data_IF_701311551534
#
_entry.id   IF_701311551534
#
_cell.length_a   1.000
_cell.length_b   1.000
_cell.length_c   1.000
_cell.angle_alpha   90.00
_cell.angle_beta   90.00
_cell.angle_gamma   90.00
#
_symmetry.space_group_name_H-M   'P 1'
#
loop_
_entity.id
_entity.type
_entity.pdbx_description
1 polymer ?
#
# COMPACT_ATOMS: atom_id res chain seq x y z
N UNK A 1 7.89 -51.08 -26.84
CA UNK A 1 9.11 -50.45 -25.36
C UNK A 1 8.10 -48.92 -25.44
N UNK A 2 7.17 -48.46 -24.93
CA UNK A 2 6.94 -47.47 -24.05
C UNK A 2 6.38 -47.43 -22.79
N UNK A 3 7.32 -47.61 -21.58
CA UNK A 3 6.99 -46.74 -20.82
C UNK A 3 7.30 -45.17 -20.43
N UNK A 4 6.47 -44.67 -20.12
CA UNK A 4 6.63 -43.56 -18.74
C UNK A 4 5.19 -42.92 -19.02
N UNK A 5 4.89 -42.79 -17.59
CA UNK A 5 3.56 -41.63 -17.30
C UNK A 5 3.00 -41.66 -16.26
N UNK A 6 2.95 -42.91 -15.10
CA UNK A 6 2.30 -42.27 -13.96
C UNK A 6 2.55 -41.87 -12.78
N UNK A 7 3.98 -41.38 -12.84
CA UNK A 7 4.63 -40.71 -11.74
C UNK A 7 4.49 -39.85 -11.92
N UNK A 8 4.21 -38.74 -12.38
CA UNK A 8 3.95 -37.11 -12.75
C UNK A 8 2.38 -36.83 -12.23
N UNK A 9 1.35 -37.67 -12.41
CA UNK A 9 -0.18 -37.34 -12.12
C UNK A 9 -0.15 -37.46 -10.33
N UNK A 10 0.56 -38.65 -9.44
CA UNK A 10 0.91 -38.82 -8.33
C UNK A 10 1.56 -37.80 -7.72
N UNK A 11 2.45 -37.05 -7.95
CA UNK A 11 3.04 -35.66 -7.45
C UNK A 11 2.63 -34.72 -7.14
N UNK A 12 1.19 -34.72 -8.85
CA UNK A 12 0.04 -33.41 -8.41
C UNK A 12 -0.56 -33.55 -7.30
N UNK A 13 -0.91 -34.34 -7.16
CA UNK A 13 -2.05 -34.75 -6.19
C UNK A 13 -1.02 -34.44 -4.79
N UNK A 14 -0.28 -34.83 -4.59
CA UNK A 14 0.59 -34.69 -3.22
C UNK A 14 0.55 -33.06 -2.83
N UNK A 15 1.11 -32.27 -3.50
CA UNK A 15 1.03 -30.47 -3.88
C UNK A 15 -0.33 -29.66 -3.58
N UNK A 16 -1.65 -30.51 -4.03
CA UNK A 16 -2.85 -29.74 -3.46
C UNK A 16 -2.99 -30.19 -2.40
N UNK A 17 -2.74 -31.42 -1.63
CA UNK A 17 -3.12 -31.64 -0.62
C UNK A 17 -2.46 -30.64 0.88
N UNK A 18 -0.99 -30.13 0.33
CA UNK A 18 -0.53 -29.29 1.18
C UNK A 18 -0.66 -27.63 1.29
N UNK A 19 -1.92 -27.43 0.76
CA UNK A 19 -2.77 -26.33 0.84
C UNK A 19 -3.47 -26.01 2.28
N UNK A 20 -2.37 -26.01 3.23
CA UNK A 20 -3.06 -25.72 4.65
C UNK A 20 -3.85 -24.61 4.62
N UNK A 21 -5.28 -24.68 4.79
CA UNK A 21 -6.09 -23.47 5.52
C UNK A 21 -5.70 -22.76 6.52
N UNK A 22 -5.38 -21.72 6.11
CA UNK A 22 -4.71 -20.91 7.55
C UNK A 22 -5.67 -20.07 8.13
N UNK A 23 -6.44 -20.79 8.79
CA UNK A 23 -7.39 -20.34 9.68
C UNK A 23 -6.96 -18.91 10.33
N UNK A 24 -7.50 -17.79 10.02
CA UNK A 24 -7.32 -16.33 11.01
C UNK A 24 -7.93 -16.52 11.59
N UNK A 25 -7.54 -16.87 13.26
CA UNK A 25 -8.49 -16.39 14.05
C UNK A 25 -8.18 -15.07 14.44
N UNK A 26 -9.65 -14.21 13.77
CA UNK A 26 -9.98 -13.31 14.79
C UNK A 26 -10.23 -13.52 16.29
N UNK A 27 -9.05 -12.96 17.37
CA UNK A 27 -9.71 -12.89 18.67
C UNK A 27 -10.90 -11.99 18.78
N UNK A 28 -12.23 -13.43 18.58
CA UNK A 28 -13.63 -12.30 18.76
C UNK A 28 -13.35 -11.80 20.00
N UNK A 29 -13.76 -10.78 20.37
CA UNK A 29 -14.26 -10.48 21.78
C UNK A 29 -15.53 -11.48 21.87
N UNK A 30 -15.12 -12.35 23.30
CA UNK A 30 -16.81 -13.17 23.38
C UNK A 30 -18.01 -12.51 23.73
N UNK A 31 -18.63 -12.46 22.57
CA UNK A 31 -19.97 -11.98 22.29
C UNK A 31 -20.97 -12.76 23.21
N UNK A 32 -20.75 -13.05 24.84
CA UNK A 32 -21.31 -13.62 25.56
C UNK A 32 -22.20 -13.22 26.85
N UNK A 33 -23.54 -13.50 26.97
CA UNK A 33 -24.33 -12.75 28.32
C UNK A 33 -24.63 -13.49 29.26
N UNK A 34 -24.19 -13.16 30.71
CA UNK A 34 -24.67 -14.18 31.60
C UNK A 34 -26.12 -13.69 31.66
N UNK A 35 -26.98 -14.92 31.98
CA UNK A 35 -28.25 -15.14 32.22
C UNK A 35 -28.04 -16.46 33.79
N UNK A 36 -29.52 -15.70 34.84
CA UNK A 36 -29.55 -16.64 35.81
C UNK A 36 -31.05 -16.32 35.57
N UNK A 37 -31.58 -17.36 36.15
CA UNK A 37 -33.57 -17.46 36.43
C UNK A 37 -33.93 -18.55 37.63
N UNK A 38 -34.84 -18.66 38.26
CA UNK A 38 -35.26 -19.24 39.13
C UNK A 38 -36.94 -19.95 38.42
N UNK A 39 -36.42 -21.61 37.94
CA UNK A 39 -37.52 -22.13 37.43
C UNK A 39 -38.64 -23.16 38.86
N UNK A 40 -39.89 -22.80 38.94
CA UNK A 40 -40.61 -23.36 39.26
C UNK A 40 -41.65 -24.34 38.62
N UNK A 41 -42.45 -25.20 39.18
CA UNK A 41 -43.28 -26.07 38.49
C UNK A 41 -44.64 -25.50 38.47
N UNK A 42 -45.98 -26.24 37.84
CA UNK A 42 -47.29 -25.23 37.99
C UNK A 42 -47.60 -24.79 39.19
N UNK A 43 -46.77 -25.81 39.97
CA UNK A 43 -47.50 -25.55 41.52
C UNK A 43 -46.58 -24.86 42.55
N UNK A 44 -45.55 -24.30 41.79
CA UNK A 44 -44.68 -23.25 42.57
C UNK A 44 -43.56 -24.15 43.30
N UNK A 45 -43.18 -24.89 43.07
CA UNK A 45 -42.31 -26.11 43.34
C UNK A 45 -40.98 -25.96 42.93
N UNK A 46 -39.94 -25.79 43.17
CA UNK A 46 -38.61 -25.78 42.32
C UNK A 46 -38.14 -26.56 42.06
N UNK A 47 -38.22 -26.68 40.41
CA UNK A 47 -37.31 -27.98 39.85
C UNK A 47 -35.48 -27.86 39.99
N UNK A 48 -35.88 -29.35 40.11
CA UNK A 48 -34.08 -29.69 40.34
C UNK A 48 -33.76 -30.94 38.96
N UNK A 49 -32.73 -30.94 38.97
CA UNK A 49 -32.00 -32.18 37.98
C UNK A 49 -31.44 -31.27 37.15
N UNK A 50 -30.68 -31.60 35.63
CA UNK A 50 -30.95 -31.48 34.67
C UNK A 50 -32.15 -31.27 33.44
N UNK A 51 -32.05 -30.26 32.58
CA UNK A 51 -32.97 -29.74 31.96
C UNK A 51 -32.72 -29.09 30.66
N UNK A 52 -33.34 -29.22 29.68
CA UNK A 52 -32.56 -28.62 28.19
C UNK A 52 -33.51 -27.63 28.39
N UNK A 53 -32.83 -26.11 28.03
CA UNK A 53 -33.66 -25.45 27.98
C UNK A 53 -32.97 -24.91 26.45
N UNK A 54 -34.04 -24.13 26.10
CA UNK A 54 -33.77 -23.35 24.79
C UNK A 54 -34.05 -21.90 25.26
N UNK A 55 -32.75 -21.56 24.88
CA UNK A 55 -33.05 -19.33 24.85
C UNK A 55 -33.31 -19.25 23.65
N UNK A 56 -34.01 -17.84 23.46
CA UNK A 56 -34.61 -17.14 22.28
C UNK A 56 -34.75 -15.38 22.22
N UNK A 57 -34.33 -14.86 21.74
CA UNK A 57 -33.88 -13.55 20.83
C UNK A 57 -34.74 -12.97 20.09
N UNK A 58 -35.67 -11.83 20.58
CA UNK A 58 -36.95 -11.35 19.44
C UNK A 58 -36.54 -9.73 19.85
N UNK A 59 -37.15 -8.90 18.51
CA UNK A 59 -37.30 -7.52 19.01
C UNK A 59 -38.49 -7.58 19.16
N UNK A 60 -39.49 -8.34 19.57
CA UNK A 60 -41.30 -8.01 19.81
C UNK A 60 -41.11 -9.14 21.50
N UNK A 61 -42.29 -8.55 21.94
CA UNK A 61 -42.74 -9.09 23.08
C UNK A 61 -43.50 -10.03 23.53
N UNK A 62 -43.97 -10.39 21.90
CA UNK A 62 -44.89 -11.89 21.73
C UNK A 62 -44.46 -12.26 20.44
N UNK A 63 -44.98 -13.50 20.01
CA UNK A 63 -44.94 -13.23 18.84
C UNK A 63 -43.91 -13.49 18.22
N UNK A 64 -43.92 -13.46 16.86
CA UNK A 64 -42.59 -13.19 16.04
C UNK A 64 -41.53 -14.39 15.58
N UNK A 65 -40.49 -13.46 14.91
CA UNK A 65 -39.13 -15.03 14.47
C UNK A 65 -37.98 -14.76 15.73
N UNK A 66 -37.61 -15.45 15.67
CA UNK A 66 -36.16 -15.44 16.37
C UNK A 66 -35.04 -14.92 15.96
N UNK A 67 -34.90 -14.02 16.36
CA UNK A 67 -33.35 -13.31 15.71
C UNK A 67 -32.06 -14.44 16.05
N UNK A 68 -32.41 -15.08 17.55
CA UNK A 68 -30.97 -15.71 17.69
C UNK A 68 -31.82 -16.99 18.85
N UNK A 69 -31.13 -18.22 18.71
CA UNK A 69 -31.56 -19.43 19.44
C UNK A 69 -30.60 -20.23 19.85
N UNK A 70 -30.62 -20.39 21.14
CA UNK A 70 -29.74 -21.51 21.63
C UNK A 70 -30.04 -22.30 22.30
N UNK A 71 -29.90 -23.74 22.64
CA UNK A 71 -30.51 -24.83 23.40
C UNK A 71 -29.09 -25.26 24.12
N UNK A 72 -29.42 -25.03 25.54
CA UNK A 72 -28.31 -25.39 26.71
C UNK A 72 -28.51 -26.63 27.40
N UNK A 73 -28.21 -27.68 27.72
CA UNK A 73 -28.58 -28.65 28.75
C UNK A 73 -28.03 -27.91 30.27
N UNK A 74 -28.88 -27.74 31.02
CA UNK A 74 -28.43 -27.10 32.16
C UNK A 74 -29.04 -27.50 33.29
N UNK A 75 -27.78 -27.15 34.67
CA UNK A 75 -28.29 -28.07 35.77
C UNK A 75 -28.71 -27.25 36.84
N UNK A 76 -30.66 -27.41 37.35
CA UNK A 76 -30.78 -26.44 38.45
C UNK A 76 -30.84 -27.02 39.32
N UNK A 77 -30.61 -26.09 40.71
CA UNK A 77 -30.32 -26.60 41.96
C UNK A 77 -31.35 -25.46 42.62
N UNK A 78 -32.92 -26.02 43.20
CA UNK A 78 -33.40 -25.58 44.06
C UNK A 78 -34.55 -24.68 43.24
N UNK A 79 -34.50 -24.56 41.87
CA UNK A 79 -34.90 -24.02 40.93
C UNK A 79 -33.68 -22.80 40.28
N UNK A 80 -33.17 -22.46 40.81
CA UNK A 80 -31.91 -21.86 40.08
C UNK A 80 -31.17 -22.57 39.50
N UNK A 81 -30.34 -21.29 38.28
CA UNK A 81 -29.68 -21.97 37.70
C UNK A 81 -28.59 -20.72 37.24
N UNK A 82 -27.73 -21.26 36.19
CA UNK A 82 -27.19 -20.05 35.74
C UNK A 82 -26.10 -20.51 34.65
N UNK A 83 -26.50 -19.60 33.38
CA UNK A 83 -25.82 -19.92 32.23
C UNK A 83 -25.33 -18.99 31.25
N UNK A 84 -24.04 -18.99 30.30
CA UNK A 84 -23.82 -17.89 29.63
C UNK A 84 -23.94 -18.39 28.18
N UNK A 85 -25.26 -17.01 27.95
CA UNK A 85 -25.28 -17.30 26.44
C UNK A 85 -24.45 -17.14 25.79
N UNK A 86 -24.47 -17.73 23.70
CA UNK A 86 -23.35 -17.11 23.37
C UNK A 86 -22.19 -17.99 22.98
N UNK A 87 -22.40 -18.90 24.07
CA UNK A 87 -20.95 -20.04 23.94
C UNK A 87 -21.57 -21.44 23.18
N UNK A 88 -22.25 -21.64 23.17
CA UNK A 88 -22.56 -22.93 22.31
C UNK A 88 -22.95 -22.11 20.61
N UNK A 89 -23.85 -21.13 20.36
CA UNK A 89 -23.73 -20.94 19.36
C UNK A 89 -23.57 -19.21 19.57
N UNK A 90 -22.71 -18.78 18.29
CA UNK A 90 -22.04 -16.86 18.82
C UNK A 90 -23.02 -16.49 18.80
N UNK A 91 -23.52 -15.54 19.24
CA UNK A 91 -24.14 -14.00 19.71
C UNK A 91 -23.83 -12.99 19.10
N UNK A 92 -24.35 -12.56 18.04
CA UNK A 92 -23.97 -11.52 17.07
C UNK A 92 -24.40 -9.82 17.93
N UNK A 93 -23.95 -9.15 18.21
CA UNK A 93 -24.13 -7.84 19.22
C UNK A 93 -25.31 -7.21 18.32
N UNK A 94 -25.04 -6.95 17.15
CA UNK A 94 -25.76 -5.80 16.59
C UNK A 94 -27.53 -6.64 17.17
N UNK A 95 -27.68 -7.25 17.55
CA UNK A 95 -28.94 -7.72 17.37
C UNK A 95 -29.65 -6.72 18.54
N UNK A 96 -28.69 -6.15 19.61
CA UNK A 96 -29.01 -5.09 20.83
C UNK A 96 -28.63 -3.91 20.44
N UNK A 97 -29.17 -3.89 18.98
CA UNK A 97 -29.71 -2.21 18.54
C UNK A 97 -31.15 -1.36 18.98
N UNK A 98 -32.19 -2.50 19.55
CA UNK A 98 -33.22 -2.02 19.27
C UNK A 98 -33.78 -2.74 20.66
N UNK A 99 -35.05 -2.60 20.75
CA UNK A 99 -35.79 -3.36 21.98
C UNK A 99 -35.58 -5.36 21.57
N UNK A 100 -35.08 -5.58 23.26
CA UNK A 100 -34.67 -7.25 22.62
C UNK A 100 -35.17 -7.52 23.82
N UNK A 101 -36.00 -8.89 23.60
CA UNK A 101 -36.93 -9.59 24.68
C UNK A 101 -35.90 -11.05 24.41
N UNK A 102 -35.93 -11.50 25.58
CA UNK A 102 -35.40 -12.94 25.98
C UNK A 102 -36.67 -13.86 26.36
N UNK A 103 -36.95 -14.74 24.85
CA UNK A 103 -37.56 -16.04 25.76
C UNK A 103 -37.33 -17.29 26.35
N UNK A 104 -37.36 -18.21 26.98
CA UNK A 104 -37.22 -19.57 27.51
C UNK A 104 -38.11 -20.80 27.41
N UNK A 105 -37.58 -22.02 26.88
CA UNK A 105 -38.31 -22.74 26.66
C UNK A 105 -37.71 -24.09 26.91
N UNK A 106 -38.60 -24.80 28.14
CA UNK A 106 -38.07 -25.80 28.95
C UNK A 106 -38.84 -27.15 28.14
N UNK A 107 -37.53 -27.86 27.89
CA UNK A 107 -37.93 -28.88 27.12
C UNK A 107 -38.87 -29.10 26.09
N UNK A 108 -39.96 -29.41 25.68
CA UNK A 108 -40.43 -29.90 25.06
C UNK A 108 -41.81 -29.18 24.97
N UNK A 109 -41.74 -28.09 25.93
CA UNK A 109 -42.94 -26.93 26.20
C UNK A 109 -43.26 -25.91 25.29
N UNK A 110 -44.40 -25.21 25.67
CA UNK A 110 -44.52 -23.37 25.51
C UNK A 110 -43.41 -22.47 25.65
N UNK A 111 -43.27 -21.86 25.02
CA UNK A 111 -42.18 -20.50 24.89
C UNK A 111 -43.53 -20.00 26.38
N UNK A 112 -42.15 -19.74 27.58
CA UNK A 112 -42.99 -19.31 29.01
C UNK A 112 -42.99 -17.73 28.39
N UNK A 113 -44.11 -17.18 28.81
CA UNK A 113 -44.59 -16.11 29.45
C UNK A 113 -45.38 -15.10 30.09
N UNK A 114 -44.64 -13.94 30.87
CA UNK A 114 -44.07 -12.84 29.51
C UNK A 114 -42.74 -13.09 29.32
N UNK A 115 -42.13 -12.94 28.09
CA UNK A 115 -40.68 -12.75 27.51
C UNK A 115 -40.01 -11.38 28.31
N UNK A 116 -38.95 -11.82 28.69
CA UNK A 116 -37.82 -10.99 29.48
C UNK A 116 -37.31 -9.74 28.70
N UNK A 117 -37.55 -8.52 28.65
CA UNK A 117 -37.34 -7.34 28.44
C UNK A 117 -35.84 -7.46 28.92
N UNK A 118 -35.03 -7.35 27.84
CA UNK A 118 -33.10 -6.65 28.10
C UNK A 118 -33.48 -5.22 28.61
N UNK A 119 -32.82 -5.28 29.48
CA UNK A 119 -32.36 -3.44 30.18
C UNK A 119 -30.91 -3.35 30.02
N UNK A 120 -30.02 -2.30 29.74
CA UNK A 120 -29.11 -1.88 29.80
C UNK A 120 -29.01 -1.93 31.38
N UNK A 121 -27.12 -2.24 31.50
CA UNK A 121 -26.87 -2.30 32.94
C UNK A 121 -25.78 -0.92 33.30
N UNK A 122 -26.02 -0.40 34.23
CA UNK A 122 -25.29 1.06 34.76
C UNK A 122 -24.29 1.55 34.09
N UNK A 123 -22.98 0.48 34.00
CA UNK A 123 -22.02 0.91 33.33
C UNK A 123 -22.34 1.16 31.55
N UNK A 124 -22.84 -0.03 31.17
CA UNK A 124 -23.34 0.25 29.85
C UNK A 124 -24.06 1.36 29.29
N UNK A 125 -24.68 1.78 30.30
CA UNK A 125 -25.59 3.55 29.86
C UNK A 125 -24.37 4.23 29.10
N UNK A 126 -23.03 4.55 30.12
CA UNK A 126 -21.84 5.35 30.49
C UNK A 126 -21.58 4.79 28.90
N UNK A 127 -21.21 3.87 28.15
CA UNK A 127 -21.15 3.74 26.75
C UNK A 127 -21.82 3.65 25.88
N UNK A 128 -23.14 3.99 26.09
CA UNK A 128 -23.72 4.83 25.22
C UNK A 128 -23.59 6.07 24.61
N UNK A 129 -22.97 7.02 25.49
CA UNK A 129 -22.65 7.87 25.07
C UNK A 129 -21.42 8.14 23.76
N UNK A 130 -20.27 7.17 23.75
CA UNK A 130 -19.50 7.25 22.51
C UNK A 130 -20.22 6.90 21.22
N UNK A 131 -21.83 6.35 21.08
CA UNK A 131 -22.11 5.96 20.05
C UNK A 131 -22.83 6.80 19.40
N UNK A 132 -23.54 8.01 20.64
CA UNK A 132 -24.47 8.67 20.28
C UNK A 132 -23.97 10.17 19.52
N UNK A 133 -22.52 10.41 19.91
CA UNK A 133 -21.91 11.55 19.40
C UNK A 133 -22.04 11.50 18.22
N UNK A 134 -22.78 13.12 17.76
CA UNK A 134 -22.73 13.76 16.13
C UNK A 134 -21.05 14.04 15.75
N UNK A 135 -20.15 13.96 16.70
CA UNK A 135 -19.22 14.32 16.53
C UNK A 135 -17.95 13.03 17.49
N UNK A 136 -17.98 11.71 17.48
CA UNK A 136 -16.96 11.14 17.80
C UNK A 136 -15.65 11.53 16.96
N UNK A 137 -14.60 12.12 17.57
CA UNK A 137 -13.79 12.88 17.16
C UNK A 137 -13.39 11.50 16.26
N UNK A 138 -13.09 11.90 14.79
CA UNK A 138 -12.43 10.72 14.10
C UNK A 138 -11.00 10.79 14.32
N UNK A 139 -10.57 9.15 15.02
CA UNK A 139 -9.37 9.18 15.51
C UNK A 139 -8.19 9.51 14.77
N UNK A 140 -8.51 10.08 13.90
CA UNK A 140 -7.54 10.42 12.57
C UNK A 140 -7.84 11.75 12.38
N UNK A 141 -7.10 12.79 13.11
CA UNK A 141 -7.12 14.19 12.26
C UNK A 141 -6.98 14.30 11.14
N UNK A 142 -7.95 15.87 10.43
CA UNK A 142 -7.43 16.01 9.09
C UNK A 142 -6.42 16.28 8.98
N UNK A 143 -5.63 16.25 7.70
CA UNK A 143 -4.67 16.55 7.10
C UNK A 143 -3.52 15.40 7.11
N UNK A 144 -4.06 14.50 8.12
CA UNK A 144 -3.41 13.16 7.73
C UNK A 144 -3.28 13.23 6.25
N UNK A 145 -2.61 11.92 5.68
CA UNK A 145 -2.15 11.20 4.18
C UNK A 145 -1.91 10.28 4.81
N UNK A 146 -2.08 9.28 3.46
CA UNK A 146 -2.02 7.68 3.30
C UNK A 146 -1.77 7.88 2.28
N UNK A 147 -0.60 6.08 1.99
CA UNK A 147 -0.94 5.88 0.65
C UNK A 147 -2.46 4.82 0.85
N UNK A 148 -3.19 5.10 -0.62
CA UNK A 148 -4.54 4.04 -0.75
C UNK A 148 -3.63 3.12 -2.20
N UNK A 149 -4.39 1.59 -2.10
CA UNK A 149 -3.93 1.16 -3.00
C UNK A 149 -5.35 0.90 -4.10
N UNK A 150 -6.43 1.55 -3.48
CA UNK A 150 -7.71 1.24 -4.43
C UNK A 150 -7.71 2.09 -5.54
N UNK A 151 -8.38 2.25 -6.57
CA UNK A 151 -9.05 3.12 -7.49
C UNK A 151 -9.23 4.67 -6.83
N UNK A 152 -8.81 5.69 -7.24
CA UNK A 152 -9.11 7.02 -7.32
C UNK A 152 -10.34 7.69 -7.48
N UNK A 153 -11.41 6.33 -8.29
CA UNK A 153 -12.74 6.60 -8.15
C UNK A 153 -13.30 5.62 -6.98
N UNK A 154 -12.67 4.93 -5.90
CA UNK A 154 -13.47 4.44 -5.31
C UNK A 154 -12.58 4.98 -3.73
N UNK A 155 -12.23 6.23 -3.81
CA UNK A 155 -11.51 7.00 -1.90
C UNK A 155 -12.79 6.53 -0.90
N UNK A 156 -12.53 6.06 -0.07
CA UNK A 156 -13.63 6.46 1.23
C UNK A 156 -14.28 7.91 1.57
N UNK A 157 -15.18 7.49 1.60
CA UNK A 157 -15.75 9.04 2.31
C UNK A 157 -15.14 9.52 3.36
N UNK A 158 -15.18 10.92 3.74
CA UNK A 158 -14.65 11.69 4.45
C UNK A 158 -12.73 11.63 4.39
N UNK A 159 -12.49 11.21 2.82
CA UNK A 159 -10.53 11.27 2.14
C UNK A 159 -10.97 12.07 1.15
N UNK A 160 -10.28 12.26 0.71
CA UNK A 160 -10.20 13.10 -1.11
C UNK A 160 -8.37 12.94 -1.34
N UNK A 161 -8.63 12.71 -2.68
CA UNK A 161 -6.85 12.53 -3.35
C UNK A 161 -6.24 13.70 -3.45
N UNK A 162 -5.26 13.83 -3.27
CA UNK A 162 -4.15 14.56 -2.10
C UNK A 162 -4.05 14.99 -4.56
N UNK A 163 -3.96 15.61 -5.34
CA UNK A 163 -4.16 16.20 -6.25
C UNK A 163 -3.74 17.56 -6.65
N UNK A 164 -3.80 18.38 -5.87
CA UNK A 164 -3.81 20.04 -5.46
C UNK A 164 -5.42 20.70 -5.47
N UNK A 165 -6.50 20.12 -5.47
CA UNK A 165 -7.90 20.36 -5.53
C UNK A 165 -8.06 20.44 -4.03
N UNK A 166 -9.38 21.04 -3.66
CA UNK A 166 -9.82 20.94 -1.75
C UNK A 166 -8.82 20.56 -1.29
N UNK A 167 -7.86 22.03 -1.49
CA UNK A 167 -6.86 22.53 -0.47
C UNK A 167 -6.11 21.05 0.36
N UNK A 168 -5.72 20.12 -0.80
CA UNK A 168 -4.64 18.94 -0.41
C UNK A 168 -3.45 19.08 -1.28
N UNK A 169 -2.46 18.83 -0.78
CA UNK A 169 -1.00 19.19 -1.77
C UNK A 169 -1.04 18.00 -2.94
N UNK A 170 -0.74 18.51 -4.10
CA UNK A 170 -0.62 17.40 -4.98
C UNK A 170 0.24 17.18 -4.68
N UNK A 171 0.02 15.50 -4.77
CA UNK A 171 1.49 14.20 -4.49
C UNK A 171 1.07 13.70 -5.80
N UNK A 172 0.66 13.96 -6.78
CA UNK A 172 0.83 13.02 -8.08
C UNK A 172 1.52 12.67 -8.85
N UNK A 173 2.66 11.68 -8.95
CA UNK A 173 3.60 11.11 -9.51
C UNK A 173 5.26 11.90 -9.05
N UNK A 174 4.96 11.93 -7.53
CA UNK A 174 5.54 12.37 -6.45
C UNK A 174 6.75 11.58 -5.67
N UNK A 175 7.66 11.43 -5.22
CA UNK A 175 8.51 10.88 -4.25
C UNK A 175 8.09 11.91 -3.08
N UNK A 176 7.78 11.39 -1.64
CA UNK A 176 7.91 11.62 -0.76
C UNK A 176 8.83 11.86 0.06
N UNK A 177 9.83 13.23 0.92
CA UNK A 177 10.61 13.84 1.16
C UNK A 177 10.18 14.05 2.69
N UNK A 178 10.62 13.78 4.00
CA UNK A 178 10.30 14.69 5.15
C UNK A 178 10.98 15.82 5.39
N UNK A 179 10.12 16.62 5.85
CA UNK A 179 10.69 18.34 5.70
C UNK A 179 11.17 18.13 6.94
N UNK A 180 12.32 19.54 7.43
CA UNK A 180 12.99 19.32 7.95
C UNK A 180 14.12 20.42 8.12
N UNK A 181 15.55 20.40 8.01
CA UNK A 181 16.51 21.79 8.06
C UNK A 181 16.70 22.14 6.46
N UNK A 182 16.67 21.22 5.77
CA UNK A 182 16.71 21.17 3.90
C UNK A 182 15.67 21.81 3.49
N UNK A 183 14.53 20.91 3.70
CA UNK A 183 13.39 20.88 2.68
C UNK A 183 11.84 21.76 3.49
N UNK A 184 11.23 22.45 3.33
CA UNK A 184 9.97 23.25 4.26
C UNK A 184 8.64 22.30 3.46
N UNK A 185 8.05 22.29 4.50
CA UNK A 185 6.94 21.96 4.16
C UNK A 185 6.22 22.49 2.80
N UNK A 186 5.92 21.58 1.73
CA UNK A 186 5.62 21.87 0.42
C UNK A 186 6.42 21.96 -0.78
N UNK A 187 7.61 22.01 0.02
CA UNK A 187 8.92 22.27 -0.81
C UNK A 187 8.71 20.94 -2.32
N UNK A 188 9.10 21.26 -3.37
CA UNK A 188 8.86 20.37 -4.59
C UNK A 188 10.11 20.26 -5.76
N UNK A 189 10.54 19.35 -5.95
CA UNK A 189 11.57 19.12 -7.25
C UNK A 189 12.06 18.09 -7.44
N UNK A 190 13.17 17.69 -7.77
CA UNK A 190 13.32 16.53 -8.57
C UNK A 190 13.24 16.53 -10.03
N UNK A 191 13.49 15.46 -10.35
CA UNK A 191 13.31 15.01 -12.14
C UNK A 191 13.63 13.48 -12.13
N UNK A 192 12.81 13.13 -13.24
CA UNK A 192 12.55 12.04 -13.80
C UNK A 192 13.77 11.14 -14.72
N UNK A 193 14.09 12.77 -15.41
CA UNK A 193 15.51 12.72 -16.25
C UNK A 193 16.36 13.29 -15.74
N UNK A 194 17.59 13.01 -16.43
CA UNK A 194 19.47 13.66 -16.24
C UNK A 194 19.81 13.81 -17.47
N UNK A 195 20.40 15.06 -18.15
CA UNK A 195 20.71 15.62 -19.23
C UNK A 195 22.53 14.96 -18.65
N UNK A 196 23.01 14.21 -19.70
CA UNK A 196 24.35 13.83 -19.78
C UNK A 196 25.25 15.13 -20.78
N UNK A 197 24.30 16.14 -21.39
CA UNK A 197 25.27 17.25 -21.81
C UNK A 197 26.61 18.20 -21.06
N UNK A 198 27.58 17.94 -21.22
CA UNK A 198 28.57 19.12 -20.75
C UNK A 198 29.05 19.91 -21.94
N UNK A 199 29.94 21.19 -21.64
CA UNK A 199 30.52 22.33 -22.38
C UNK A 199 31.98 22.32 -21.85
N UNK A 200 33.18 22.37 -22.61
CA UNK A 200 34.16 21.97 -22.11
C UNK A 200 34.51 23.68 -22.10
N UNK A 201 34.54 24.22 -21.33
CA UNK A 201 35.22 25.52 -21.24
C UNK A 201 37.19 26.05 -21.30
N UNK A 202 37.52 24.72 -22.17
CA UNK A 202 38.58 24.96 -22.80
C UNK A 202 39.13 25.66 -24.13
N UNK A 203 39.37 26.73 -24.61
CA UNK A 203 39.87 26.77 -26.10
C UNK A 203 40.19 25.38 -26.88
N UNK A 204 39.78 25.43 -28.00
CA UNK A 204 40.09 23.97 -28.94
C UNK A 204 41.84 24.74 -29.15
N UNK A 205 42.60 23.51 -28.84
CA UNK A 205 43.67 23.39 -28.89
C UNK A 205 44.05 22.21 -30.08
N UNK A 206 45.24 22.70 -30.33
CA UNK A 206 45.90 21.85 -31.35
C UNK A 206 47.21 21.26 -30.52
N UNK A 207 47.19 19.78 -30.74
CA UNK A 207 48.68 19.10 -30.97
C UNK A 207 49.99 19.38 -32.25
N UNK A 208 50.54 19.74 -31.99
CA UNK A 208 51.90 19.67 -32.91
C UNK A 208 52.68 18.39 -32.31
N UNK A 209 52.47 17.85 -33.57
CA UNK A 209 53.89 16.90 -33.86
C UNK A 209 54.96 17.51 -34.30
N UNK A 210 56.12 17.92 -33.36
CA UNK A 210 57.27 18.37 -34.56
C UNK A 210 58.30 16.92 -34.82
N UNK A 211 58.64 17.07 -35.80
CA UNK A 211 59.22 16.17 -36.79
C UNK A 211 60.74 17.04 -36.76
N UNK A 212 61.45 16.36 -36.00
CA UNK A 212 63.33 17.27 -35.70
C UNK A 212 63.54 16.20 -36.84
N UNK A 213 63.73 16.46 -38.43
CA UNK A 213 64.49 15.71 -39.36
C UNK A 213 66.02 15.91 -38.36
N UNK A 214 66.71 14.85 -38.06
CA UNK A 214 67.70 14.76 -37.64
C UNK A 214 68.72 14.59 -38.74
N UNK A 215 70.16 15.30 -39.07
CA UNK A 215 70.88 15.54 -39.89
C UNK A 215 70.81 13.50 -40.65
N UNK A 216 70.93 13.18 -41.99
CA UNK A 216 71.01 12.43 -42.76
C UNK A 216 72.59 12.39 -42.34
N UNK A 217 73.36 10.65 -42.63
CA UNK A 217 74.31 10.22 -42.10
C UNK A 217 75.57 11.00 -43.69
N UNK A 218 74.97 11.69 -44.53
CA UNK A 218 75.76 12.10 -45.44
C UNK A 218 76.38 13.39 -45.61
N UNK A 219 75.69 14.28 -44.61
CA UNK A 219 76.01 15.77 -44.36
C UNK A 219 75.32 16.29 -45.76
N UNK A 220 74.91 15.91 -46.09
CA UNK A 220 73.84 16.88 -47.37
C UNK A 220 73.08 17.00 -46.76
N UNK A 221 72.51 18.42 -46.73
CA UNK A 221 71.30 19.50 -46.75
C UNK A 221 70.73 19.05 -48.10
N UNK A 222 69.33 18.78 -48.44
CA UNK A 222 68.92 18.69 -50.24
C UNK A 222 67.87 19.97 -50.01
N UNK A 223 67.96 20.69 -50.50
CA UNK A 223 67.32 21.95 -50.27
C UNK A 223 65.86 21.69 -50.92
N UNK A 224 65.04 21.05 -49.95
CA UNK A 224 63.14 21.41 -50.77
C UNK A 224 62.69 22.09 -51.21
N UNK A 225 63.19 22.28 -52.44
CA UNK A 225 62.86 23.23 -53.10
C UNK A 225 60.87 23.07 -53.32
N UNK A 226 60.47 24.71 -52.35
CA UNK A 226 59.43 24.90 -52.46
C UNK A 226 59.30 25.78 -53.59
N UNK A 227 58.68 25.27 -54.65
CA UNK A 227 58.17 26.20 -56.30
C UNK A 227 57.37 27.23 -55.44
N UNK A 228 57.42 28.17 -55.24
CA UNK A 228 57.09 29.76 -55.07
C UNK A 228 56.39 29.91 -56.45
N UNK A 229 54.99 29.52 -56.61
CA UNK A 229 54.04 30.39 -57.39
C UNK A 229 54.09 31.85 -57.38
N UNK A 230 55.06 32.19 -58.21
CA UNK A 230 55.20 33.90 -58.09
C UNK A 230 53.60 34.31 -58.91
N UNK A 231 52.96 34.90 -58.37
CA UNK A 231 52.04 36.08 -58.19
C UNK A 231 51.89 36.98 -57.50
N UNK A 232 52.67 38.17 -57.44
CA UNK A 232 52.04 39.55 -56.97
C UNK A 232 53.25 40.26 -56.22
N UNK A 233 53.93 40.96 -56.45
CA UNK A 233 55.08 41.91 -55.57
C UNK A 233 53.89 42.44 -54.64
N UNK A 234 54.47 42.33 -53.37
CA UNK A 234 53.45 42.99 -52.52
C UNK A 234 54.23 43.43 -51.57
N UNK A 235 54.67 44.97 -50.98
CA UNK A 235 55.17 45.38 -50.17
C UNK A 235 55.69 45.31 -48.77
N UNK A 236 57.27 45.00 -48.47
CA UNK A 236 57.72 44.85 -47.52
C UNK A 236 57.01 45.43 -46.04
N UNK A 237 56.41 44.66 -45.48
CA UNK A 237 56.04 44.60 -43.71
C UNK A 237 54.57 43.89 -43.56
N UNK A 238 54.30 43.33 -44.35
CA UNK A 238 53.26 42.21 -43.65
C UNK A 238 53.61 40.82 -43.16
N UNK A 239 53.02 40.06 -42.36
CA UNK A 239 52.69 39.40 -41.91
C UNK A 239 52.40 38.22 -43.04
N UNK A 240 53.37 37.48 -43.55
CA UNK A 240 53.09 36.41 -44.34
C UNK A 240 53.08 35.21 -44.03
N UNK A 241 52.44 34.09 -44.57
CA UNK A 241 52.21 32.75 -44.30
C UNK A 241 52.87 31.83 -45.23
N UNK A 242 53.82 30.86 -44.76
CA UNK A 242 53.97 29.86 -46.00
C UNK A 242 53.33 28.97 -45.30
N UNK A 243 52.55 28.05 -46.52
CA UNK A 243 52.11 26.85 -46.30
C UNK A 243 52.47 25.80 -47.43
N UNK A 244 53.61 25.01 -47.04
CA UNK A 244 53.78 24.12 -47.29
C UNK A 244 52.86 22.69 -47.52
N UNK A 245 52.56 22.19 -48.18
CA UNK A 245 51.32 20.92 -48.67
C UNK A 245 52.06 19.94 -49.03
N UNK A 246 52.51 19.07 -47.69
CA UNK A 246 52.42 17.71 -47.39
C UNK A 246 51.16 17.26 -47.59
N UNK A 247 51.17 16.02 -48.59
CA UNK A 247 50.84 14.88 -49.03
C UNK A 247 50.91 14.23 -48.20
N UNK A 248 50.34 13.53 -47.11
CA UNK A 248 50.63 12.36 -46.32
C UNK A 248 49.15 11.92 -46.58
N UNK A 249 49.19 10.67 -46.79
CA UNK A 249 48.41 9.83 -47.46
C UNK A 249 46.96 9.56 -46.04
N UNK A 250 47.13 9.62 -45.22
CA UNK A 250 46.29 9.98 -44.24
C UNK A 250 44.89 10.35 -43.79
N UNK A 251 44.02 10.16 -44.55
CA UNK A 251 42.92 11.14 -44.33
C UNK A 251 41.57 10.23 -43.49
N UNK A 252 42.55 10.24 -41.92
CA UNK A 252 41.66 9.74 -40.81
C UNK A 252 41.47 10.99 -39.86
N UNK A 253 39.66 11.29 -40.55
CA UNK A 253 39.25 12.18 -39.53
C UNK A 253 38.82 11.37 -38.49
N UNK A 254 39.92 12.03 -37.01
CA UNK A 254 39.25 11.40 -36.15
C UNK A 254 38.01 11.95 -35.72
N UNK A 255 36.95 11.64 -35.61
CA UNK A 255 35.51 11.80 -35.27
C UNK A 255 35.71 12.28 -33.52
N UNK A 256 35.89 13.52 -33.34
CA UNK A 256 35.32 13.94 -32.45
C UNK A 256 33.87 14.14 -32.14
N UNK A 257 33.20 13.03 -32.15
CA UNK A 257 31.42 12.92 -31.89
C UNK A 257 31.58 14.06 -30.71
N UNK A 258 30.74 15.36 -30.66
CA UNK A 258 30.45 15.55 -29.83
C UNK A 258 29.26 14.57 -28.76
N UNK A 259 29.40 13.61 -27.78
CA UNK A 259 28.25 13.18 -27.52
C UNK A 259 26.42 13.69 -27.91
N UNK A 260 25.55 13.52 -28.56
CA UNK A 260 24.28 13.92 -28.91
C UNK A 260 23.89 13.82 -27.08
N UNK A 261 23.23 15.03 -26.79
CA UNK A 261 22.73 15.18 -25.85
C UNK A 261 22.06 14.28 -25.45
N UNK A 262 21.93 13.28 -24.82
CA UNK A 262 20.94 12.42 -24.45
C UNK A 262 20.78 12.29 -23.06
N UNK A 263 18.95 12.38 -22.92
CA UNK A 263 18.42 12.80 -21.70
C UNK A 263 18.50 10.90 -21.14
N UNK A 264 18.93 10.44 -19.80
CA UNK A 264 18.63 9.83 -19.62
C UNK A 264 17.40 9.24 -18.94
N UNK A 265 16.81 8.74 -18.28
CA UNK A 265 15.59 8.06 -17.20
C UNK A 265 16.89 7.94 -16.53
N UNK A 266 16.03 8.63 -15.00
CA UNK A 266 16.98 8.12 -13.49
C UNK A 266 15.67 7.38 -12.54
N UNK A 267 14.45 7.25 -13.36
CA UNK A 267 13.20 6.44 -12.29
C UNK A 267 13.43 5.17 -11.96
N UNK A 268 14.14 4.56 -10.70
CA UNK A 268 14.03 3.21 -10.60
C UNK A 268 12.80 2.83 -10.29
N UNK A 269 12.51 1.36 -10.77
CA UNK A 269 10.78 0.45 -10.50
C UNK A 269 10.41 1.19 -9.19
N UNK A 270 9.13 1.22 -9.99
CA UNK A 270 8.14 2.04 -9.08
C UNK A 270 6.59 1.08 -8.57
N UNK A 271 6.15 1.39 -7.52
CA UNK A 271 4.37 0.59 -7.36
C UNK A 271 3.92 2.12 -7.01
N UNK A 272 2.66 2.45 -7.74
CA UNK A 272 2.22 3.42 -7.66
C UNK A 272 1.07 3.31 -6.53
N UNK A 273 0.85 4.39 -5.55
CA UNK A 273 -0.51 4.10 -4.95
C UNK A 273 -0.65 5.80 -4.81
N UNK A 274 -2.24 5.89 -4.67
CA UNK A 274 -2.70 6.69 -4.34
C UNK A 274 -2.25 7.39 -2.74
N UNK A 275 -2.09 8.96 -3.04
CA UNK A 275 -2.20 9.67 -1.74
C UNK A 275 -3.53 10.38 -1.36
N UNK A 276 -4.07 9.71 -0.62
CA UNK A 276 -5.34 10.51 0.36
C UNK A 276 -5.21 10.96 1.72
N UNK A 277 -5.63 12.16 1.39
CA UNK A 277 -5.96 13.16 2.33
C UNK A 277 -6.92 13.18 3.57
N UNK A 278 -6.83 12.99 4.52
CA UNK A 278 -8.28 12.70 5.41
C UNK A 278 -8.76 14.06 5.88
N UNK A 279 -9.87 14.47 5.32
CA UNK A 279 -10.98 15.96 5.36
C UNK A 279 -11.55 16.11 7.14
#
# INVERSE_FOLDING_TARGET
>A
MSIRQPFLAFFLFIIISLVSVSSVYSADIPQTLNYQGNLTDNTGQPLSGTKQITFALYDVASGGTALWTETQTVTLKDGLFSVVLGSTKPLNADIFTGETFLGLKVESSAEMGPRQKLTSVAYALKSLEVVNLPNIPDPIPSGIIVMWSGSSDSIPQSWTLCDGNNGTPNLTDRFLIGAGNTYNVGDKGGSTTKDLSHTHTGPNHRHFCDWIIGPYPDGKDYDDSVQDDKDGDTPAGSDHQHKVQLYTDYSGTGNTSSAGSTTQDIMPPYYALCFIMKL
#
